data_IF_679608790189
#
_entry.id   IF_679608790189
#
_cell.length_a   1.000
_cell.length_b   1.000
_cell.length_c   1.000
_cell.angle_alpha   90.00
_cell.angle_beta   90.00
_cell.angle_gamma   90.00
#
_symmetry.space_group_name_H-M   'P 1'
#
loop_
_entity.id
_entity.type
_entity.pdbx_description
1 polymer ?
#
# COMPACT_ATOMS: atom_id res chain seq x y z
N UNK A 1 -4.91 -21.04 -59.46
CA UNK A 1 -5.81 -21.57 -58.83
C UNK A 1 -5.17 -22.28 -57.39
N UNK A 2 -5.03 -23.74 -57.67
CA UNK A 2 -4.33 -24.76 -57.07
C UNK A 2 -3.33 -23.95 -56.26
N UNK A 3 -2.40 -23.32 -56.75
CA UNK A 3 -1.18 -22.67 -55.75
C UNK A 3 -1.59 -21.64 -54.93
N UNK A 4 -2.58 -20.90 -55.42
CA UNK A 4 -3.22 -19.38 -54.16
C UNK A 4 -3.90 -20.10 -53.27
N UNK A 5 -4.54 -21.08 -53.30
CA UNK A 5 -5.03 -22.26 -52.08
C UNK A 5 -4.21 -22.92 -51.45
N UNK A 6 -3.08 -23.50 -52.03
CA UNK A 6 -2.02 -23.57 -50.95
C UNK A 6 -1.17 -22.40 -49.88
N UNK A 7 -0.99 -21.51 -50.90
CA UNK A 7 -0.28 -20.44 -50.15
C UNK A 7 -1.21 -20.02 -48.97
N UNK A 8 -2.95 -19.83 -49.47
CA UNK A 8 -3.77 -19.03 -48.63
C UNK A 8 -3.87 -20.73 -47.15
N UNK A 9 -3.63 -21.63 -47.43
CA UNK A 9 -3.70 -22.95 -46.66
C UNK A 9 -2.56 -22.72 -45.50
N UNK A 10 -1.55 -22.53 -45.69
CA UNK A 10 -0.16 -22.09 -45.65
C UNK A 10 -0.36 -20.78 -44.28
N UNK A 11 -0.91 -19.98 -44.61
CA UNK A 11 -0.99 -18.49 -44.05
C UNK A 11 -2.02 -18.66 -43.35
N UNK A 12 -3.30 -19.22 -43.82
CA UNK A 12 -3.83 -20.21 -42.16
C UNK A 12 -3.44 -20.85 -41.41
N UNK A 13 -2.60 -21.64 -41.62
CA UNK A 13 -2.22 -22.72 -40.69
C UNK A 13 -1.16 -21.89 -39.88
N UNK A 14 -0.10 -20.69 -40.10
CA UNK A 14 0.47 -19.89 -39.87
C UNK A 14 0.14 -18.68 -38.77
N UNK A 15 -1.09 -18.72 -38.71
CA UNK A 15 -2.30 -17.56 -38.35
C UNK A 15 -3.08 -18.26 -37.42
N UNK A 16 -3.29 -19.96 -37.25
CA UNK A 16 -3.59 -20.74 -35.95
C UNK A 16 -1.97 -21.16 -35.42
N UNK A 17 -0.83 -20.86 -35.46
CA UNK A 17 0.27 -21.03 -34.91
C UNK A 17 0.29 -19.90 -34.65
N UNK A 18 -0.40 -18.95 -33.70
CA UNK A 18 -0.58 -17.88 -33.16
C UNK A 18 0.13 -18.04 -31.92
N UNK A 19 0.98 -18.62 -31.66
CA UNK A 19 1.47 -18.89 -30.50
C UNK A 19 0.17 -18.37 -29.14
N UNK A 20 -0.71 -18.51 -28.76
CA UNK A 20 -1.30 -18.57 -27.51
C UNK A 20 0.04 -19.17 -26.31
N UNK A 21 0.18 -17.61 -25.87
CA UNK A 21 1.45 -18.11 -24.67
C UNK A 21 0.83 -19.15 -23.51
N UNK A 22 1.27 -20.42 -23.84
CA UNK A 22 0.76 -21.48 -22.76
C UNK A 22 0.53 -20.93 -21.47
N UNK A 23 -1.00 -20.17 -21.34
CA UNK A 23 -1.22 -19.79 -20.12
C UNK A 23 -0.77 -20.50 -18.89
N UNK A 24 -0.38 -22.06 -18.63
CA UNK A 24 -0.23 -22.91 -17.85
C UNK A 24 1.04 -22.44 -16.97
N UNK A 25 1.84 -21.90 -18.21
CA UNK A 25 3.38 -21.25 -18.37
C UNK A 25 3.85 -19.98 -17.66
N UNK A 26 2.50 -19.03 -17.56
CA UNK A 26 2.53 -18.23 -17.17
C UNK A 26 2.29 -17.59 -15.80
N UNK A 27 2.97 -17.03 -15.28
CA UNK A 27 2.70 -16.53 -13.48
C UNK A 27 2.54 -15.17 -13.44
N UNK A 28 0.76 -15.02 -13.75
CA UNK A 28 0.81 -13.50 -13.66
C UNK A 28 0.24 -12.71 -12.19
N UNK A 29 1.47 -12.05 -11.76
CA UNK A 29 1.83 -11.18 -10.10
C UNK A 29 1.03 -9.88 -10.38
N UNK A 30 0.60 -9.46 -9.40
CA UNK A 30 0.10 -8.07 -9.49
C UNK A 30 -0.10 -7.74 -8.16
N UNK A 31 1.27 -6.70 -7.80
CA UNK A 31 1.92 -6.05 -6.48
C UNK A 31 1.47 -4.48 -6.34
N UNK A 32 2.11 -3.34 -5.61
CA UNK A 32 1.67 -2.06 -5.67
C UNK A 32 3.14 -1.73 -6.48
N UNK A 33 3.59 -0.40 -6.93
CA UNK A 33 4.56 -0.18 -7.46
C UNK A 33 5.87 0.26 -6.65
N UNK A 34 6.77 -0.32 -7.04
CA UNK A 34 8.38 -0.37 -6.07
C UNK A 34 8.13 -1.19 -4.89
N UNK A 35 7.62 -2.32 -5.33
CA UNK A 35 7.46 -3.34 -3.13
C UNK A 35 7.98 -4.67 -3.67
N UNK A 36 8.90 -4.81 -4.29
CA UNK A 36 9.64 -6.37 -4.74
C UNK A 36 11.17 -5.37 -5.10
N UNK A 37 11.73 -6.66 -5.01
CA UNK A 37 13.35 -6.31 -5.44
C UNK A 37 12.88 -7.40 -7.11
N UNK A 38 13.19 -6.32 -8.09
CA UNK A 38 12.68 -7.36 -9.33
C UNK A 38 13.70 -8.31 -9.82
N UNK A 39 14.74 -8.33 -9.82
CA UNK A 39 15.78 -9.01 -9.80
C UNK A 39 15.15 -10.75 -9.06
N UNK A 40 14.19 -10.58 -8.19
CA UNK A 40 14.18 -11.91 -7.63
C UNK A 40 13.07 -12.44 -8.36
N UNK A 41 12.61 -11.87 -9.58
CA UNK A 41 11.63 -12.23 -10.52
C UNK A 41 12.51 -13.66 -11.53
N UNK A 42 13.27 -13.22 -12.04
CA UNK A 42 13.74 -14.27 -12.50
C UNK A 42 14.65 -15.11 -12.16
N UNK A 43 14.62 -15.29 -10.62
CA UNK A 43 15.76 -16.09 -9.88
C UNK A 43 14.72 -16.78 -9.58
N UNK A 44 13.65 -16.67 -9.08
CA UNK A 44 12.36 -17.26 -9.27
C UNK A 44 11.55 -18.25 -10.44
N UNK A 45 11.80 -17.40 -11.31
CA UNK A 45 11.57 -18.67 -12.99
C UNK A 45 12.57 -19.87 -12.88
N UNK A 46 14.25 -19.74 -12.44
CA UNK A 46 14.81 -20.60 -12.42
C UNK A 46 14.93 -21.58 -10.94
N UNK A 47 14.76 -20.85 -10.17
CA UNK A 47 14.27 -21.71 -8.75
C UNK A 47 12.80 -22.93 -9.30
N UNK A 48 12.03 -22.21 -9.35
CA UNK A 48 11.07 -23.27 -9.85
C UNK A 48 11.20 -24.27 -10.63
N UNK A 49 11.98 -24.28 -11.61
CA UNK A 49 12.48 -24.77 -13.11
C UNK A 49 13.48 -26.51 -11.80
N UNK A 50 13.90 -25.84 -11.23
CA UNK A 50 14.99 -26.37 -10.27
C UNK A 50 13.98 -27.30 -9.59
N UNK A 51 13.27 -26.46 -8.16
CA UNK A 51 12.52 -27.55 -7.54
C UNK A 51 11.09 -28.47 -8.62
N UNK A 52 10.45 -28.15 -9.73
CA UNK A 52 9.95 -28.56 -10.00
C UNK A 52 9.94 -29.48 -11.27
N UNK A 53 10.71 -29.04 -12.22
CA UNK A 53 11.04 -29.66 -13.51
C UNK A 53 10.70 -28.52 -14.68
N UNK A 54 9.72 -28.19 -14.08
CA UNK A 54 8.48 -27.08 -15.45
C UNK A 54 9.29 -25.39 -14.86
N UNK A 55 9.11 -25.22 -16.46
CA UNK A 55 9.34 -23.88 -16.73
C UNK A 55 7.74 -23.18 -16.58
N UNK A 56 8.76 -21.53 -16.33
CA UNK A 56 7.19 -20.43 -15.67
C UNK A 56 8.22 -19.22 -15.90
N UNK A 57 6.91 -18.57 -16.69
CA UNK A 57 7.03 -17.19 -16.86
C UNK A 57 6.15 -16.19 -16.32
N UNK A 58 7.16 -14.96 -15.85
CA UNK A 58 6.44 -13.97 -14.65
C UNK A 58 6.21 -13.25 -15.63
N UNK A 59 4.40 -12.71 -15.38
CA UNK A 59 4.30 -11.24 -15.56
C UNK A 59 4.27 -10.43 -14.50
N UNK A 60 4.84 -9.82 -14.27
CA UNK A 60 4.82 -8.61 -13.31
C UNK A 60 3.87 -7.18 -13.75
N UNK A 61 2.98 -6.70 -12.62
CA UNK A 61 1.77 -6.17 -12.79
C UNK A 61 1.98 -5.41 -11.51
N UNK A 62 2.07 -3.67 -11.56
CA UNK A 62 1.33 -3.09 -10.54
C UNK A 62 0.22 -2.26 -10.16
N UNK A 63 -0.40 -1.89 -9.07
CA UNK A 63 -1.29 -0.72 -8.81
C UNK A 63 -1.28 -0.18 -7.80
N UNK A 64 -2.31 1.25 -7.50
CA UNK A 64 -1.92 2.14 -7.21
C UNK A 64 -2.63 2.03 -5.77
N UNK A 65 -4.00 1.46 -5.98
CA UNK A 65 -5.09 1.03 -5.06
C UNK A 65 -5.65 0.24 -4.84
N UNK A 66 -5.88 -0.29 -3.72
CA UNK A 66 -6.82 -1.39 -3.68
C UNK A 66 -7.92 -1.86 -4.04
N UNK A 67 -8.36 -0.70 -4.30
CA UNK A 67 -10.15 -0.72 -4.43
C UNK A 67 -10.76 -1.00 -6.56
N UNK A 68 -9.19 -0.58 -6.80
CA UNK A 68 -8.89 -0.34 -8.27
C UNK A 68 -9.11 -1.77 -8.89
N UNK A 69 -7.46 -2.41 -8.03
CA UNK A 69 -7.14 -4.18 -7.75
C UNK A 69 -8.24 -4.72 -7.50
N UNK A 70 -9.46 -4.64 -6.65
CA UNK A 70 -10.08 -5.46 -6.37
C UNK A 70 -10.69 -5.39 -7.39
N UNK A 71 -11.61 -4.77 -7.95
CA UNK A 71 -12.64 -4.29 -8.78
C UNK A 71 -11.98 -5.36 -10.11
N UNK A 72 -11.04 -5.35 -10.63
CA UNK A 72 -10.36 -5.61 -11.91
C UNK A 72 -10.73 -7.39 -11.34
N UNK A 73 -10.47 -7.66 -10.20
CA UNK A 73 -10.78 -9.05 -9.77
C UNK A 73 -12.50 -9.62 -9.67
N UNK A 74 -12.98 -9.11 -8.90
CA UNK A 74 -14.35 -8.88 -8.41
C UNK A 74 -15.48 -8.61 -9.82
N UNK A 75 -15.21 -7.65 -10.72
CA UNK A 75 -16.01 -7.45 -11.76
C UNK A 75 -15.22 -7.70 -12.93
N UNK A 76 -14.12 -7.58 -13.02
CA UNK A 76 -13.36 -7.86 -14.47
C UNK A 76 -12.88 -9.13 -14.75
N UNK A 77 -13.51 -9.76 -13.70
CA UNK A 77 -12.85 -11.21 -13.48
C UNK A 77 -11.69 -11.77 -14.33
N UNK A 78 -10.37 -10.55 -13.99
CA UNK A 78 -8.72 -11.01 -14.44
C UNK A 78 -8.26 -11.86 -13.78
N UNK A 79 -7.16 -12.99 -14.63
CA UNK A 79 -6.78 -13.78 -14.57
C UNK A 79 -5.69 -13.75 -13.62
N UNK A 80 -5.55 -13.17 -12.74
CA UNK A 80 -4.16 -12.91 -12.05
C UNK A 80 -4.24 -14.23 -10.98
N UNK A 81 -2.76 -14.53 -11.21
CA UNK A 81 -2.23 -15.33 -10.45
C UNK A 81 -1.83 -15.19 -8.94
N UNK A 82 -1.50 -14.45 -9.04
CA UNK A 82 -0.74 -14.12 -7.09
C UNK A 82 -0.75 -12.69 -7.35
N UNK A 83 -1.67 -11.81 -6.02
CA UNK A 83 -2.05 -9.77 -5.94
C UNK A 83 -1.67 -10.43 -4.68
N UNK A 84 -1.04 -9.01 -3.96
CA UNK A 84 -0.81 -8.62 -2.70
C UNK A 84 -1.37 -7.68 -2.35
N UNK A 85 -2.47 -7.69 -1.70
CA UNK A 85 -3.54 -6.43 -1.04
C UNK A 85 -3.22 -6.33 0.68
N UNK A 86 -3.82 -5.61 0.84
CA UNK A 86 -3.55 -5.10 2.17
C UNK A 86 -4.91 -5.69 3.06
N UNK A 87 -4.74 -5.75 4.34
CA UNK A 87 -5.45 -6.90 5.07
C UNK A 87 -7.20 -6.70 4.83
N UNK A 88 -7.55 -5.33 4.77
CA UNK A 88 -8.89 -5.35 4.93
C UNK A 88 -9.27 -5.69 3.45
N UNK A 89 -8.55 -5.76 2.74
CA UNK A 89 -8.88 -6.29 1.40
C UNK A 89 -9.28 -7.72 1.34
N UNK A 90 -7.65 -8.24 2.15
CA UNK A 90 -8.46 -9.57 2.25
C UNK A 90 -9.00 -10.76 3.03
N UNK A 91 -9.24 -9.53 3.85
CA UNK A 91 -10.65 -9.87 4.50
C UNK A 91 -12.28 -9.97 3.92
N UNK A 92 -11.91 -8.81 2.60
CA UNK A 92 -13.28 -8.58 1.78
C UNK A 92 -13.06 -9.54 0.79
N UNK A 93 -11.79 -10.09 0.42
CA UNK A 93 -12.00 -11.23 -0.52
C UNK A 93 -12.26 -12.39 -0.08
N UNK A 94 -12.07 -13.00 1.24
CA UNK A 94 -12.46 -13.76 1.80
C UNK A 94 -13.90 -14.26 2.04
N UNK A 95 -14.68 -13.14 2.88
CA UNK A 95 -15.73 -12.89 2.65
C UNK A 95 -17.09 -12.82 1.46
N UNK A 96 -16.33 -12.53 0.79
CA UNK A 96 -16.75 -12.94 -0.84
C UNK A 96 -16.18 -14.03 -2.13
N UNK A 97 -15.57 -14.67 -0.85
CA UNK A 97 -15.01 -16.28 -1.66
C UNK A 97 -14.58 -15.88 -3.33
N UNK A 98 -13.75 -14.55 -3.33
CA UNK A 98 -12.59 -14.47 -4.24
C UNK A 98 -11.45 -15.28 -4.18
N UNK A 99 -10.84 -15.86 -3.18
CA UNK A 99 -9.79 -16.43 -3.17
C UNK A 99 -9.89 -18.07 -3.18
N UNK A 100 -8.45 -18.46 -3.63
CA UNK A 100 -8.47 -19.56 -3.84
C UNK A 100 -7.28 -20.25 -2.55
N UNK A 101 -7.63 -21.38 -1.78
CA UNK A 101 -6.64 -21.50 -0.92
C UNK A 101 -5.05 -21.70 -1.44
N UNK A 102 -3.75 -21.52 -0.68
CA UNK A 102 -2.15 -21.83 -1.09
C UNK A 102 -2.02 -22.79 -1.06
N UNK A 103 -1.86 -24.10 -1.79
CA UNK A 103 -1.36 -25.26 -1.81
C UNK A 103 0.31 -25.47 -1.40
N UNK A 104 0.29 -25.86 0.12
CA UNK A 104 1.60 -26.03 0.71
C UNK A 104 2.27 -27.65 0.56
N UNK A 105 1.81 -27.94 -0.08
CA UNK A 105 2.30 -29.19 -0.50
C UNK A 105 3.73 -29.01 -1.89
N UNK A 106 4.32 -28.63 -1.38
CA UNK A 106 5.68 -28.30 -1.79
C UNK A 106 6.78 -29.25 -2.64
N UNK A 107 5.88 -30.49 -2.26
CA UNK A 107 6.83 -32.03 -2.62
C UNK A 107 8.31 -32.17 -1.66
N UNK A 108 9.02 -31.70 -2.40
CA UNK A 108 10.75 -32.01 -1.93
C UNK A 108 11.42 -30.63 -1.35
N UNK A 109 10.36 -29.80 -2.11
CA UNK A 109 11.30 -28.28 -1.68
C UNK A 109 10.66 -27.81 -0.18
N UNK A 110 11.62 -26.97 0.88
CA UNK A 110 11.10 -26.84 2.07
C UNK A 110 9.93 -26.14 1.65
N UNK A 111 8.92 -26.23 2.77
CA UNK A 111 8.09 -25.20 3.19
C UNK A 111 8.29 -24.29 4.26
N UNK A 112 8.68 -22.84 3.22
CA UNK A 112 8.99 -22.01 4.02
C UNK A 112 8.12 -20.88 4.27
N UNK A 113 6.82 -21.19 4.03
CA UNK A 113 5.89 -20.41 4.77
C UNK A 113 4.97 -21.00 6.19
N UNK A 114 5.20 -21.85 6.38
CA UNK A 114 5.05 -22.71 7.41
C UNK A 114 6.54 -22.47 8.27
N UNK A 115 7.83 -22.58 7.99
CA UNK A 115 9.10 -22.31 9.10
C UNK A 115 9.04 -21.25 8.90
N UNK A 116 8.74 -20.11 8.22
CA UNK A 116 9.60 -18.72 8.42
C UNK A 116 8.52 -17.23 8.66
N UNK A 117 6.87 -17.83 8.26
CA UNK A 117 6.12 -16.81 8.63
C UNK A 117 5.68 -16.41 10.02
N UNK A 118 6.12 -15.16 10.45
CA UNK A 118 6.07 -14.98 11.81
C UNK A 118 4.79 -15.97 12.57
N UNK A 119 4.88 -16.52 14.16
CA UNK A 119 3.48 -16.85 14.68
C UNK A 119 3.03 -15.62 15.53
N UNK A 120 3.45 -14.22 15.12
CA UNK A 120 2.45 -13.24 16.06
C UNK A 120 1.07 -13.02 14.51
N UNK A 121 2.20 -12.86 13.29
CA UNK A 121 1.60 -12.56 11.75
C UNK A 121 0.61 -13.47 11.64
N UNK A 122 0.75 -14.99 11.97
CA UNK A 122 -0.26 -16.18 11.53
C UNK A 122 -1.13 -16.02 12.55
N UNK A 123 -0.68 -15.56 13.70
CA UNK A 123 -2.12 -15.45 14.95
C UNK A 123 -3.27 -13.94 14.41
N UNK A 124 -2.37 -13.20 14.28
CA UNK A 124 -3.51 -11.45 13.30
C UNK A 124 -4.60 -12.43 12.33
N UNK A 125 -3.77 -13.13 11.57
CA UNK A 125 -4.46 -13.56 10.14
C UNK A 125 -5.55 -14.62 10.64
N UNK A 126 -5.32 -15.20 11.68
CA UNK A 126 -6.53 -15.94 11.94
C UNK A 126 -7.91 -15.44 12.21
N UNK A 127 -7.35 -14.17 12.69
CA UNK A 127 -8.27 -12.76 13.26
C UNK A 127 -9.58 -12.36 11.81
N UNK A 128 -8.44 -12.21 11.13
CA UNK A 128 -8.96 -11.45 9.82
C UNK A 128 -10.27 -11.38 9.12
N UNK A 129 -10.89 -12.77 8.80
CA UNK A 129 -12.09 -13.24 8.66
C UNK A 129 -12.92 -13.76 9.40
N UNK A 130 -14.38 -13.23 8.93
CA UNK A 130 -15.40 -13.97 9.61
C UNK A 130 -15.78 -15.43 9.39
N UNK A 131 -16.44 -15.82 10.31
CA UNK A 131 -17.56 -17.35 9.56
C UNK A 131 -16.48 -18.34 10.38
N UNK A 132 -15.16 -18.35 11.01
CA UNK A 132 -14.41 -19.88 11.17
C UNK A 132 -13.38 -19.67 9.90
N UNK A 133 -13.23 -18.81 9.17
CA UNK A 133 -12.32 -19.15 8.47
C UNK A 133 -11.21 -18.48 8.58
N UNK A 134 -10.35 -19.41 8.63
CA UNK A 134 -8.80 -18.98 8.25
C UNK A 134 -7.78 -18.49 7.81
N UNK A 135 -7.68 -17.30 7.73
CA UNK A 135 -6.86 -16.21 6.84
C UNK A 135 -5.80 -17.01 6.01
N UNK A 136 -5.15 -17.60 7.12
CA UNK A 136 -4.00 -18.10 6.90
C UNK A 136 -3.97 -19.19 5.66
N UNK A 137 -4.73 -20.45 5.66
CA UNK A 137 -5.02 -21.36 4.45
C UNK A 137 -5.23 -20.24 2.69
N UNK A 138 -5.61 -18.63 2.98
CA UNK A 138 -5.48 -18.22 2.01
C UNK A 138 -4.37 -17.15 1.27
N UNK A 139 -3.81 -16.71 2.58
CA UNK A 139 -2.85 -15.67 2.03
C UNK A 139 -1.97 -16.01 3.06
N UNK A 140 -0.89 -15.10 2.82
CA UNK A 140 0.49 -15.46 3.49
C UNK A 140 1.12 -13.69 3.73
N UNK A 141 1.07 -13.24 4.64
CA UNK A 141 1.73 -11.74 4.99
C UNK A 141 3.30 -11.79 4.22
N UNK A 142 3.51 -10.42 3.65
CA UNK A 142 4.60 -9.94 2.78
C UNK A 142 5.12 -8.60 3.67
N UNK A 143 5.21 -7.85 3.72
CA UNK A 143 5.40 -6.96 4.73
C UNK A 143 4.08 -6.20 5.70
N UNK A 144 4.65 -5.34 6.54
CA UNK A 144 4.14 -4.89 7.47
C UNK A 144 4.86 -3.47 8.31
N UNK A 145 4.20 -3.12 8.42
CA UNK A 145 4.39 -1.70 9.41
C UNK A 145 3.29 -1.24 10.61
N UNK A 146 3.80 0.01 10.72
CA UNK A 146 2.76 1.29 11.48
C UNK A 146 2.71 2.47 10.68
N UNK A 147 1.30 2.89 11.00
CA UNK A 147 1.19 4.19 9.86
C UNK A 147 1.15 5.60 11.53
N UNK A 148 2.37 6.78 11.58
CA UNK A 148 2.87 7.51 12.35
C UNK A 148 2.74 8.80 11.45
N UNK A 149 3.74 10.18 12.61
CA UNK A 149 4.36 10.81 12.46
C UNK A 149 6.14 11.27 12.01
N UNK A 150 5.94 11.11 10.88
CA UNK A 150 7.68 11.12 10.65
C UNK A 150 8.08 12.94 10.75
N UNK A 151 8.80 13.39 11.15
CA UNK A 151 8.78 14.71 11.56
C UNK A 151 10.87 15.56 11.37
N UNK A 152 10.65 16.67 11.03
CA UNK A 152 12.45 16.84 11.02
C UNK A 152 12.33 17.65 12.67
N UNK A 153 13.44 17.16 13.42
CA UNK A 153 13.58 17.70 14.41
C UNK A 153 14.10 18.85 14.88
N UNK A 154 14.79 19.41 13.79
CA UNK A 154 15.01 20.91 13.73
C UNK A 154 14.03 21.70 13.96
N UNK A 155 13.03 21.19 13.60
CA UNK A 155 11.84 22.66 13.07
C UNK A 155 10.31 22.13 14.42
N UNK A 156 10.10 20.68 14.61
CA UNK A 156 9.00 19.84 15.32
C UNK A 156 9.65 19.93 16.64
N UNK A 157 9.02 20.11 17.37
CA UNK A 157 9.04 19.51 18.91
C UNK A 157 8.70 18.10 19.03
N UNK A 158 9.51 17.21 19.70
CA UNK A 158 9.09 15.97 19.97
C UNK A 158 8.25 15.67 20.39
N UNK A 159 7.77 16.70 21.84
CA UNK A 159 6.27 16.53 22.21
C UNK A 159 5.21 16.92 21.22
N UNK A 160 5.59 17.96 20.03
CA UNK A 160 4.02 17.98 19.22
C UNK A 160 3.94 16.99 19.09
N UNK A 161 5.01 15.74 18.21
CA UNK A 161 4.75 14.82 17.31
C UNK A 161 3.76 13.45 18.32
N UNK A 162 3.96 13.65 19.38
CA UNK A 162 3.83 12.59 20.11
C UNK A 162 1.95 12.85 20.35
N UNK A 163 1.22 13.69 19.49
CA UNK A 163 0.00 13.05 19.69
C UNK A 163 -0.24 13.21 17.81
N UNK A 164 -1.42 13.14 17.60
CA UNK A 164 -2.49 13.80 16.37
C UNK A 164 -2.65 14.87 16.15
N UNK A 165 -2.93 15.77 17.46
CA UNK A 165 -3.43 16.56 17.46
C UNK A 165 -1.86 17.99 16.31
N UNK A 166 -1.13 17.35 16.34
CA UNK A 166 0.25 18.49 15.58
C UNK A 166 -0.51 18.24 14.38
N UNK A 167 -0.84 17.47 13.03
CA UNK A 167 -1.06 18.25 12.32
C UNK A 167 -2.19 19.44 12.17
N UNK A 168 -3.03 19.53 13.03
CA UNK A 168 -3.89 20.76 13.02
C UNK A 168 -3.45 21.94 13.86
N UNK A 169 -1.97 21.40 13.88
CA UNK A 169 -1.08 22.96 14.86
C UNK A 169 -0.75 24.06 13.21
N UNK A 170 -1.43 24.79 13.69
CA UNK A 170 -0.86 26.24 12.71
C UNK A 170 0.57 26.76 13.12
N UNK A 171 1.75 26.48 14.22
CA UNK A 171 2.77 26.74 13.73
C UNK A 171 3.40 25.69 12.70
N UNK A 172 2.77 24.69 11.92
CA UNK A 172 3.16 23.97 10.83
C UNK A 172 2.63 24.08 9.88
N UNK A 173 2.01 25.22 9.39
CA UNK A 173 1.19 25.33 8.47
C UNK A 173 2.02 25.38 6.90
N UNK A 174 1.65 24.98 6.12
CA UNK A 174 2.31 24.64 4.40
C UNK A 174 3.61 23.74 4.77
N UNK A 175 3.73 23.18 5.43
CA UNK A 175 4.51 21.95 6.22
C UNK A 175 4.32 20.79 6.57
N UNK A 176 3.08 20.60 6.53
CA UNK A 176 2.18 19.33 6.69
C UNK A 176 1.96 18.50 5.00
N UNK A 177 2.57 17.12 5.30
CA UNK A 177 2.09 16.30 3.95
C UNK A 177 1.26 15.19 4.81
N UNK A 178 0.55 14.37 3.72
CA UNK A 178 -0.90 13.96 4.47
C UNK A 178 -0.64 12.66 3.52
N UNK A 179 -0.59 11.53 3.62
CA UNK A 179 -0.94 10.02 2.86
C UNK A 179 -2.49 10.47 2.14
N UNK A 180 -2.41 10.17 1.03
CA UNK A 180 -3.28 10.30 0.29
C UNK A 180 -4.05 8.53 0.56
N UNK A 181 -4.11 7.82 1.58
CA UNK A 181 -4.76 7.01 1.79
C UNK A 181 -5.85 7.08 3.08
N UNK A 182 -7.08 6.90 2.32
CA UNK A 182 -8.39 7.20 3.04
C UNK A 182 -8.99 6.45 4.50
N UNK A 183 -8.60 5.31 4.26
CA UNK A 183 -8.50 4.49 5.64
C UNK A 183 -7.77 4.21 5.98
N UNK A 184 -6.37 4.90 6.28
CA UNK A 184 -4.91 5.21 6.90
C UNK A 184 -4.76 6.70 7.30
N UNK A 185 -5.46 7.71 7.26
CA UNK A 185 -5.95 8.48 8.01
C UNK A 185 -6.86 8.59 8.63
N UNK A 186 -8.11 8.17 8.64
CA UNK A 186 -9.40 8.02 8.88
C UNK A 186 -9.13 7.14 10.32
N UNK A 187 -8.01 6.01 9.97
CA UNK A 187 -8.34 4.97 11.27
C UNK A 187 -7.39 5.74 12.70
N UNK A 188 -6.21 5.99 13.12
CA UNK A 188 -5.34 7.00 13.89
C UNK A 188 -6.42 8.47 14.43
N UNK A 189 -7.10 8.82 13.53
CA UNK A 189 -7.92 10.09 13.28
C UNK A 189 -8.84 9.89 14.49
N UNK A 190 -9.77 8.63 14.20
CA UNK A 190 -10.93 8.32 14.64
C UNK A 190 -10.22 7.85 16.43
N UNK A 191 -9.39 7.15 16.37
CA UNK A 191 -8.91 6.96 17.79
C UNK A 191 -8.89 7.67 18.44
N UNK A 192 -8.00 9.00 17.51
CA UNK A 192 -7.70 10.22 18.50
C UNK A 192 -8.81 11.03 18.80
N UNK A 193 -10.25 11.04 17.98
CA UNK A 193 -11.24 11.81 18.83
C UNK A 193 -11.97 11.00 19.75
N UNK A 194 -11.81 9.99 19.63
CA UNK A 194 -12.48 8.53 20.65
C UNK A 194 -11.47 8.31 22.21
N UNK A 195 -10.80 9.05 22.15
CA UNK A 195 -9.57 8.48 23.21
C UNK A 195 -9.73 8.83 24.50
N UNK A 196 -11.17 9.88 24.92
CA UNK A 196 -11.60 9.67 26.09
C UNK A 196 -12.31 8.16 26.53
N UNK A 197 -13.31 7.75 25.47
CA UNK A 197 -13.73 6.93 25.58
C UNK A 197 -13.43 5.52 25.24
N UNK A 198 -12.04 5.34 25.16
CA UNK A 198 -11.11 4.06 25.05
C UNK A 198 -10.65 4.44 26.60
N UNK A 199 -10.04 5.54 26.96
CA UNK A 199 -9.63 5.60 28.16
C UNK A 199 -10.41 4.93 29.14
N UNK A 200 -11.70 5.40 29.12
CA UNK A 200 -13.22 4.92 30.00
C UNK A 200 -13.38 3.62 29.91
N UNK A 201 -12.82 2.69 28.76
CA UNK A 201 -13.41 1.23 28.39
C UNK A 201 -14.80 1.57 27.98
N UNK A 202 -15.41 2.80 27.10
CA UNK A 202 -16.60 2.67 26.74
C UNK A 202 -16.56 2.04 25.14
N UNK A 203 -15.25 2.02 24.91
CA UNK A 203 -15.69 1.46 22.84
C UNK A 203 -14.10 1.07 23.08
N UNK A 204 -14.14 -0.23 22.49
CA UNK A 204 -12.52 -0.87 22.01
C UNK A 204 -11.97 -0.17 20.44
N UNK A 205 -11.02 -0.83 20.43
CA UNK A 205 -10.19 0.07 19.10
C UNK A 205 -10.94 -1.04 18.00
N UNK A 206 -10.72 -2.67 17.82
CA UNK A 206 -11.63 -2.90 17.32
C UNK A 206 -13.32 -2.58 16.43
N UNK A 207 -14.25 -1.94 17.74
CA UNK A 207 -15.35 -1.15 17.53
C UNK A 207 -14.95 0.41 16.61
N UNK A 208 -13.98 0.72 17.10
CA UNK A 208 -13.58 2.33 15.87
C UNK A 208 -13.36 2.05 14.66
N UNK A 209 -12.43 0.82 14.62
CA UNK A 209 -12.09 0.20 13.05
C UNK A 209 -13.25 -0.32 12.22
N UNK A 210 -14.60 -0.55 12.77
CA UNK A 210 -15.47 -0.79 12.63
C UNK A 210 -16.77 0.02 11.96
N UNK A 211 -16.48 0.88 12.94
CA UNK A 211 -17.55 2.06 13.11
C UNK A 211 -17.85 3.10 11.48
N UNK A 212 -18.28 2.67 11.02
CA UNK A 212 -19.02 3.81 9.50
C UNK A 212 -20.13 4.27 9.63
N UNK A 213 -20.12 5.15 11.35
CA UNK A 213 -21.56 5.93 11.57
C UNK A 213 -21.34 7.28 10.89
N UNK A 214 -22.63 7.70 10.28
CA UNK A 214 -22.50 9.19 10.53
C UNK A 214 -21.67 10.07 10.86
N UNK A 215 -22.20 9.83 12.45
CA UNK A 215 -21.50 10.47 13.01
C UNK A 215 -19.67 10.58 13.29
N UNK A 216 -19.29 9.63 13.21
CA UNK A 216 -17.87 9.13 13.20
C UNK A 216 -17.35 9.96 11.67
N UNK A 217 -18.09 9.71 10.62
CA UNK A 217 -17.27 10.76 9.83
C UNK A 217 -17.64 12.03 9.85
N UNK A 218 -18.79 12.29 9.97
CA UNK A 218 -18.85 13.79 10.30
C UNK A 218 -17.83 14.69 11.13
N UNK A 219 -17.51 13.58 12.40
CA UNK A 219 -16.50 14.00 13.41
C UNK A 219 -15.22 14.19 12.74
N UNK A 220 -14.78 13.29 11.89
CA UNK A 220 -13.47 13.07 11.19
C UNK A 220 -13.42 14.35 10.23
N UNK A 221 -14.67 14.51 9.37
CA UNK A 221 -14.33 15.54 8.42
C UNK A 221 -14.44 16.97 8.74
N UNK A 222 -14.95 17.27 10.45
CA UNK A 222 -14.95 18.26 10.88
C UNK A 222 -13.61 18.70 11.64
N UNK A 223 -12.86 17.97 12.28
CA UNK A 223 -11.39 17.34 12.43
C UNK A 223 -10.68 18.13 10.80
N UNK A 224 -11.02 17.39 9.50
CA UNK A 224 -10.18 17.68 9.09
C UNK A 224 -10.23 18.83 8.21
N UNK A 225 -11.53 19.25 8.63
CA UNK A 225 -11.60 20.93 8.01
C UNK A 225 -10.34 21.53 8.27
N UNK A 226 -10.32 21.55 9.93
CA UNK A 226 -8.77 22.43 10.51
C UNK A 226 -7.91 22.23 10.03
N UNK A 227 -7.48 20.75 9.36
CA UNK A 227 -6.37 19.96 9.08
C UNK A 227 -5.87 20.80 7.76
N UNK A 228 -6.80 20.35 6.89
CA UNK A 228 -6.97 20.89 5.51
C UNK A 228 -5.90 22.35 5.39
N UNK A 229 -6.68 23.22 5.40
CA UNK A 229 -5.62 24.85 5.30
C UNK A 229 -4.07 24.83 5.82
N UNK A 230 -3.63 23.46 6.25
CA UNK A 230 -1.97 23.64 6.79
C UNK A 230 -1.27 22.52 6.36
N UNK A 231 -2.52 21.90 5.62
CA UNK A 231 -1.69 21.10 4.35
C UNK A 231 -1.01 21.41 3.18
N UNK A 232 0.63 21.04 3.11
CA UNK A 232 0.70 21.46 2.13
C UNK A 232 0.43 20.23 0.69
N UNK A 233 0.16 19.56 1.09
CA UNK A 233 -0.03 18.48 0.13
C UNK A 233 -0.75 16.91 0.96
N UNK A 234 -1.44 16.63 -0.14
CA UNK A 234 -1.80 15.21 0.15
C UNK A 234 -0.84 14.01 -1.34
N UNK A 235 0.07 13.43 -0.51
CA UNK A 235 0.97 12.56 -1.44
C UNK A 235 0.51 10.61 -0.87
N UNK A 236 0.86 10.46 -2.35
CA UNK A 236 0.91 9.18 -2.47
C UNK A 236 2.59 8.28 -1.86
N UNK A 237 2.77 8.92 -2.49
CA UNK A 237 4.82 8.60 -2.60
C UNK A 237 5.61 9.40 -2.34
N UNK A 238 5.26 10.89 -2.59
CA UNK A 238 7.07 11.53 -3.03
C UNK A 238 6.84 12.75 -1.56
N UNK A 239 5.94 12.75 -0.67
CA UNK A 239 6.08 12.87 0.79
C UNK A 239 7.49 12.39 1.45
N UNK A 240 8.02 11.33 1.50
CA UNK A 240 9.11 11.19 1.37
C UNK A 240 10.60 11.95 1.22
N UNK A 241 10.30 11.87 -0.11
CA UNK A 241 11.43 13.24 -0.72
C UNK A 241 11.34 14.69 0.03
N UNK A 242 10.19 14.96 0.30
CA UNK A 242 9.68 16.54 0.49
C UNK A 242 10.23 16.68 1.74
N UNK A 243 10.68 15.89 2.75
CA UNK A 243 11.09 15.39 3.81
C UNK A 243 11.97 15.72 3.91
N UNK A 244 13.24 14.70 2.95
CA UNK A 244 14.89 14.52 2.98
C UNK A 244 15.57 16.40 2.15
N UNK A 245 14.11 17.19 1.74
CA UNK A 245 14.53 18.19 0.98
C UNK A 245 14.52 19.29 2.23
N UNK A 246 13.58 19.08 3.30
CA UNK A 246 13.47 20.11 4.52
C UNK A 246 12.09 21.00 3.80
N UNK A 247 11.06 20.14 2.85
CA UNK A 247 10.53 21.27 2.22
C UNK A 247 9.08 20.66 3.02
N UNK A 248 8.97 19.50 3.52
CA UNK A 248 7.97 19.43 4.61
C UNK A 248 8.72 19.29 6.07
N UNK A 249 8.05 19.63 6.62
CA UNK A 249 8.66 19.47 8.25
C UNK A 249 7.36 18.32 9.20
N UNK A 250 6.32 17.81 8.57
CA UNK A 250 5.62 16.48 9.34
C UNK A 250 5.07 16.15 8.20
N UNK A 251 4.92 14.61 8.00
CA UNK A 251 4.48 13.74 6.82
C UNK A 251 3.91 12.59 8.33
N UNK A 252 2.78 12.42 7.75
CA UNK A 252 1.84 11.62 8.45
C UNK A 252 2.36 10.45 7.46
N UNK A 253 2.37 9.28 7.97
CA UNK A 253 2.96 8.53 6.55
C UNK A 253 2.95 7.13 6.98
N UNK A 254 3.57 6.15 6.96
CA UNK A 254 3.82 4.80 6.85
C UNK A 254 5.18 4.47 7.31
N UNK A 255 5.61 3.50 8.36
CA UNK A 255 6.99 3.21 8.44
C UNK A 255 8.33 3.13 8.08
N UNK A 256 7.87 2.50 6.94
CA UNK A 256 8.55 2.37 5.76
C UNK A 256 9.19 3.33 5.07
N UNK A 257 8.35 4.03 4.40
CA UNK A 257 8.70 5.10 4.19
C UNK A 257 9.09 6.47 5.05
N UNK A 258 9.28 6.18 6.28
CA UNK A 258 9.50 7.65 6.98
C UNK A 258 11.46 7.11 7.45
N UNK A 259 11.23 5.42 7.18
CA UNK A 259 12.93 4.84 7.36
C UNK A 259 13.61 4.70 5.83
N UNK A 260 13.12 5.00 5.04
CA UNK A 260 13.71 5.49 3.64
C UNK A 260 14.19 6.84 3.61
N UNK A 261 13.20 7.77 4.43
CA UNK A 261 13.65 9.22 4.05
C UNK A 261 14.47 9.48 5.67
N UNK A 262 14.55 8.75 6.49
CA UNK A 262 15.16 8.90 7.49
C UNK A 262 17.23 8.32 7.26
N UNK A 263 16.95 7.29 6.48
CA UNK A 263 18.54 7.05 5.96
C UNK A 263 18.86 7.81 4.81
N UNK A 264 18.22 8.40 3.62
CA UNK A 264 18.61 9.18 2.67
C UNK A 264 18.83 10.96 3.64
N UNK A 265 18.30 11.01 4.67
CA UNK A 265 18.39 12.40 4.95
C UNK A 265 19.62 12.30 6.07
N UNK A 266 19.58 11.19 6.91
CA UNK A 266 21.12 11.12 7.33
C UNK A 266 22.66 11.63 6.37
N UNK A 267 22.19 11.07 5.65
CA UNK A 267 23.36 11.57 4.10
C UNK A 267 23.60 13.19 3.94
N UNK A 268 22.32 13.60 4.31
CA UNK A 268 22.22 15.12 4.03
C UNK A 268 22.32 15.70 5.08
N UNK A 269 22.40 15.37 6.41
CA UNK A 269 22.93 16.01 7.62
C UNK A 269 21.10 16.64 7.98
N UNK A 270 20.17 16.09 7.97
CA UNK A 270 18.86 15.86 8.25
C UNK A 270 18.20 15.15 9.34
N UNK A 271 18.02 15.69 10.44
CA UNK A 271 17.35 14.68 11.53
C UNK A 271 16.00 14.36 11.33
N UNK A 272 15.81 13.23 10.86
CA UNK A 272 14.34 13.30 10.66
C UNK A 272 14.09 11.93 11.95
N UNK A 273 12.82 12.17 12.49
CA UNK A 273 12.52 11.16 13.63
C UNK A 273 10.98 10.45 13.04
N UNK A 274 10.47 9.63 13.35
CA UNK A 274 9.12 8.98 13.65
C UNK A 274 8.48 8.74 14.55
N UNK A 275 7.17 8.72 14.85
CA UNK A 275 6.02 8.58 16.22
C UNK A 275 5.54 8.06 15.79
N UNK A 276 5.35 6.54 16.67
CA UNK A 276 3.54 6.39 16.21
C UNK A 276 2.81 7.37 18.22
N UNK A 277 1.70 8.12 17.57
CA UNK A 277 1.23 9.21 18.28
C UNK A 277 0.84 7.96 19.78
N UNK A 278 0.62 8.62 21.12
CA UNK A 278 0.27 8.29 22.39
C UNK A 278 -1.28 7.46 22.37
N UNK A 279 -2.23 8.35 21.84
CA UNK A 279 -3.31 7.73 21.97
C UNK A 279 -3.79 6.03 20.66
N UNK A 280 -2.61 6.12 20.11
CA UNK A 280 -2.81 4.62 19.28
C UNK A 280 -2.50 5.36 17.90
N UNK A 281 -2.66 4.15 16.82
CA UNK A 281 -2.47 4.06 15.40
C UNK A 281 -3.05 2.73 14.63
N UNK A 282 -2.73 2.80 13.77
CA UNK A 282 -2.94 1.43 13.15
C UNK A 282 -1.65 0.95 12.88
N UNK A 283 -2.17 -0.73 12.83
CA UNK A 283 -0.94 -1.46 12.14
C UNK A 283 -1.63 -2.50 10.81
N UNK A 284 -0.97 -2.43 10.11
CA UNK A 284 -1.15 -2.29 8.59
C UNK A 284 -0.17 -3.90 8.14
N UNK A 285 -0.70 -4.95 7.34
CA UNK A 285 -0.31 -5.91 6.78
C UNK A 285 -0.69 -5.86 5.47
N UNK A 286 0.02 -6.66 4.83
CA UNK A 286 0.17 -5.98 3.11
C UNK A 286 0.52 -8.28 3.33
N UNK A 287 -0.18 -8.45 2.32
CA UNK A 287 0.00 -10.27 2.37
C UNK A 287 -0.59 -10.86 0.64
N UNK A 288 0.13 -12.04 0.25
CA UNK A 288 -0.20 -12.27 -0.63
C UNK A 288 -1.26 -13.33 -0.48
N UNK A 289 -2.13 -13.49 -1.92
CA UNK A 289 -3.45 -14.16 -2.07
C UNK A 289 -3.47 -14.71 -3.32
N UNK A 290 -4.24 -15.65 -3.82
CA UNK A 290 -4.03 -16.48 -4.84
C UNK A 290 -6.42 -16.11 -5.36
N UNK A 291 -6.02 -15.08 -6.22
CA UNK A 291 -7.53 -14.99 -6.62
C UNK A 291 -8.27 -16.13 -7.25
N UNK A 292 -9.47 -16.06 -7.21
CA UNK A 292 -10.21 -16.74 -7.74
C UNK A 292 -10.53 -17.56 -9.56
N UNK A 293 -9.73 -16.63 -9.88
CA UNK A 293 -9.60 -16.91 -11.55
C UNK A 293 -8.18 -16.85 -11.99
N UNK A 294 -7.74 -17.33 -10.88
CA UNK A 294 -5.89 -18.04 -11.64
C UNK A 294 -6.15 -19.13 -11.75
N UNK A 295 -5.30 -19.05 -12.86
CA UNK A 295 -5.38 -20.39 -13.79
C UNK A 295 -3.34 -21.13 -13.83
N UNK A 296 -2.81 -20.48 -12.74
CA UNK A 296 -1.32 -21.42 -12.29
C UNK A 296 -1.36 -21.25 -10.69
N UNK A 297 -2.36 -22.01 -10.12
CA UNK A 297 -2.13 -22.30 -8.91
C UNK A 297 -1.15 -22.60 -8.11
N UNK A 298 -0.30 -23.68 -8.62
CA UNK A 298 0.63 -24.11 -8.13
C UNK A 298 1.93 -23.00 -8.14
N UNK A 299 1.98 -22.86 -9.06
CA UNK A 299 3.30 -21.79 -9.80
C UNK A 299 3.10 -20.51 -8.56
N UNK A 300 1.81 -20.08 -8.04
CA UNK A 300 1.55 -18.98 -7.20
C UNK A 300 1.92 -19.55 -6.07
N UNK A 301 1.80 -20.68 -5.27
CA UNK A 301 2.15 -21.13 -4.07
C UNK A 301 3.54 -21.36 -3.95
N UNK A 302 4.18 -21.84 -5.21
CA UNK A 302 5.68 -21.78 -4.94
C UNK A 302 6.12 -20.65 -5.13
N UNK A 303 5.45 -19.26 -5.91
CA UNK A 303 6.23 -18.05 -5.82
C UNK A 303 6.23 -17.10 -4.23
N UNK A 304 4.81 -17.27 -3.63
CA UNK A 304 4.69 -17.08 -2.17
C UNK A 304 5.84 -17.53 -1.36
N UNK A 305 6.09 -19.37 -1.89
CA UNK A 305 7.10 -20.03 -0.58
C UNK A 305 8.26 -19.54 -1.08
N UNK A 306 8.94 -19.21 -2.22
CA UNK A 306 10.36 -18.12 -2.27
C UNK A 306 10.00 -17.27 -1.47
N UNK A 307 9.37 -16.27 -1.64
CA UNK A 307 9.49 -15.09 -1.47
C UNK A 307 9.69 -15.45 0.55
N UNK A 308 9.02 -16.51 1.13
CA UNK A 308 9.37 -16.85 2.86
C UNK A 308 11.04 -17.23 2.71
N UNK A 309 11.75 -17.62 1.95
CA UNK A 309 13.11 -17.67 2.41
C UNK A 309 13.90 -16.60 2.70
N UNK A 310 14.32 -16.86 3.98
CA UNK A 310 14.89 -15.70 4.48
C UNK A 310 15.76 -15.11 3.56
N UNK A 311 16.63 -15.44 2.97
CA UNK A 311 17.55 -14.35 1.93
C UNK A 311 16.78 -13.43 0.88
N UNK A 312 15.51 -14.61 0.53
CA UNK A 312 14.88 -13.02 -0.04
C UNK A 312 14.19 -12.03 0.38
N UNK A 313 13.66 -13.03 1.63
CA UNK A 313 12.97 -11.39 2.44
C UNK A 313 14.27 -10.62 2.90
N UNK A 314 15.06 -10.57 3.09
CA UNK A 314 16.34 -9.56 3.25
C UNK A 314 16.44 -8.75 2.32
N UNK A 315 16.30 -9.18 1.09
CA UNK A 315 16.68 -8.65 -0.12
C UNK A 315 15.70 -7.50 -0.27
N UNK A 316 14.18 -7.87 -0.48
CA UNK A 316 13.27 -7.15 -0.18
C UNK A 316 13.18 -6.32 1.22
N UNK A 317 13.44 -6.38 2.14
CA UNK A 317 13.53 -5.61 3.30
C UNK A 317 14.52 -4.62 2.38
N UNK A 318 15.73 -5.26 2.28
CA UNK A 318 17.05 -3.94 1.55
C UNK A 318 16.32 -3.14 0.77
N UNK A 319 15.71 -3.53 -0.35
CA UNK A 319 15.49 -3.10 -1.57
C UNK A 319 14.21 -1.91 -1.55
N UNK A 320 13.47 -2.42 -0.22
CA UNK A 320 11.63 -1.71 -0.37
C UNK A 320 12.16 -0.93 1.21
N UNK A 321 12.60 -1.03 1.99
CA UNK A 321 12.77 0.01 3.52
C UNK A 321 11.85 -0.51 4.20
N UNK A 322 11.12 -1.77 3.77
CA UNK A 322 9.71 -2.27 4.78
C UNK A 322 10.04 -3.74 5.49
N UNK A 323 9.40 -3.83 6.36
CA UNK A 323 9.77 -4.97 7.24
C UNK A 323 8.78 -5.99 6.78
N UNK A 324 9.28 -7.40 6.25
CA UNK A 324 8.86 -8.83 6.02
C UNK A 324 8.30 -9.23 7.44
N UNK A 325 7.02 -10.10 7.08
CA UNK A 325 6.43 -11.18 7.79
C UNK A 325 6.99 -12.50 8.29
N UNK A 326 8.35 -12.85 7.24
CA UNK A 326 9.27 -13.95 7.49
C UNK A 326 10.22 -13.69 9.10
N UNK A 327 10.46 -14.22 9.72
CA UNK A 327 10.98 -14.19 10.96
C UNK A 327 12.04 -15.82 11.04
N UNK A 328 13.40 -14.76 11.26
CA UNK A 328 14.13 -16.40 11.37
C UNK A 328 15.33 -15.32 12.13
N UNK A 329 16.57 -16.66 12.76
CA UNK A 329 17.59 -16.30 12.84
C UNK A 329 18.44 -14.72 11.97
N UNK A 330 18.33 -15.73 10.75
CA UNK A 330 19.12 -15.10 9.86
C UNK A 330 18.68 -13.54 9.77
N UNK A 331 17.47 -13.33 9.56
CA UNK A 331 16.49 -11.97 9.68
C UNK A 331 17.06 -11.06 10.82
N UNK A 332 17.18 -11.71 11.96
CA UNK A 332 17.54 -11.08 13.18
C UNK A 332 18.78 -10.43 13.18
N UNK A 333 19.76 -11.37 12.89
CA UNK A 333 21.18 -10.69 12.54
C UNK A 333 21.11 -10.03 11.54
N UNK A 334 20.75 -9.68 10.14
CA UNK A 334 21.31 -8.85 9.61
C UNK A 334 20.68 -7.58 9.28
N UNK A 335 19.14 -7.54 10.09
CA UNK A 335 18.64 -6.61 10.53
C UNK A 335 19.19 -5.24 11.71
N UNK A 336 20.00 -6.89 12.55
CA UNK A 336 20.30 -5.72 13.89
C UNK A 336 21.33 -4.99 13.18
N UNK A 337 21.69 -3.90 13.96
CA UNK A 337 22.77 -2.57 14.01
C UNK A 337 23.59 -2.38 15.57
N UNK A 338 24.45 -2.78 15.47
CA UNK A 338 25.29 -3.12 16.86
C UNK A 338 25.80 -1.55 17.10
N UNK A 339 25.40 -0.33 15.89
CA UNK A 339 26.04 1.37 16.59
C UNK A 339 24.67 1.78 17.62
N UNK A 340 22.69 0.54 17.39
CA UNK A 340 21.90 1.30 18.20
C UNK A 340 22.11 1.28 19.62
N UNK A 341 22.53 2.11 20.47
CA UNK A 341 22.65 2.58 22.05
C UNK A 341 21.02 1.57 22.57
N UNK A 342 20.01 1.36 21.70
CA UNK A 342 19.09 1.19 22.41
C UNK A 342 18.38 -0.16 21.67
N UNK A 343 17.90 -1.09 23.03
CA UNK A 343 17.04 -2.55 22.24
C UNK A 343 15.94 -2.42 22.30
N UNK A 344 15.31 -2.90 21.46
CA UNK A 344 13.56 -3.03 21.63
C UNK A 344 13.07 -4.97 22.03
N UNK A 345 12.70 -5.11 22.41
CA UNK A 345 11.55 -6.82 22.53
C UNK A 345 10.58 -6.89 21.48
N UNK A 346 10.88 -7.84 20.61
CA UNK A 346 10.57 -8.48 19.60
C UNK A 346 10.57 -9.80 19.46
N UNK A 347 10.36 -10.12 20.77
CA UNK A 347 9.88 -11.40 20.88
C UNK A 347 8.29 -11.61 20.49
N UNK A 348 7.34 -10.82 20.61
CA UNK A 348 6.13 -10.86 20.17
C UNK A 348 6.03 -11.33 18.10
N UNK A 349 7.16 -10.75 17.83
CA UNK A 349 7.10 -11.06 16.24
C UNK A 349 8.21 -12.16 15.99
N UNK A 350 9.23 -12.15 16.52
CA UNK A 350 10.49 -13.53 16.32
C UNK A 350 10.12 -14.78 17.46
N UNK A 351 9.62 -14.72 18.24
CA UNK A 351 8.66 -16.11 18.86
C UNK A 351 10.42 -16.09 19.35
N UNK A 352 11.05 -17.16 20.08
CA UNK A 352 11.48 -17.63 20.90
C UNK A 352 13.47 -18.01 20.34
N UNK A 353 13.28 -16.90 19.10
CA UNK A 353 14.55 -16.57 18.75
C UNK A 353 15.50 -16.07 19.60
N UNK A 354 16.73 -16.44 20.04
CA UNK A 354 17.87 -16.16 20.84
C UNK A 354 17.67 -14.38 20.55
N UNK A 355 17.81 -13.76 21.20
CA UNK A 355 18.44 -11.75 21.19
C UNK A 355 17.03 -11.76 20.98
N UNK A 356 16.10 -12.28 20.39
CA UNK A 356 14.72 -11.39 20.17
C UNK A 356 14.23 -10.61 21.28
N UNK A 357 14.81 -10.44 22.50
CA UNK A 357 14.56 -9.82 23.97
C UNK A 357 14.94 -8.45 23.88
N UNK A 358 16.06 -8.63 23.75
CA UNK A 358 16.95 -7.17 23.72
C UNK A 358 17.84 -7.43 22.32
N UNK A 359 16.76 -7.11 21.39
CA UNK A 359 17.04 -7.11 19.75
C UNK A 359 17.71 -5.46 19.59
N UNK A 360 19.19 -5.17 19.02
CA UNK A 360 19.39 -4.10 18.15
C UNK A 360 19.34 -3.72 17.11
N UNK A 361 17.70 -3.02 16.88
CA UNK A 361 16.74 -3.30 15.57
C UNK A 361 16.30 -1.77 15.83
N UNK A 362 16.26 -1.04 14.68
CA UNK A 362 15.35 0.38 14.15
C UNK A 362 13.99 0.11 15.01
N UNK A 363 14.09 1.07 15.79
CA UNK A 363 12.60 0.65 16.68
C UNK A 363 11.47 1.26 15.67
N UNK A 364 11.55 2.11 14.37
CA UNK A 364 10.68 2.55 13.66
C UNK A 364 10.27 1.26 12.55
N UNK A 365 10.99 0.39 12.13
CA UNK A 365 10.84 -0.84 11.85
C UNK A 365 10.04 -1.94 12.59
N UNK A 366 10.93 -1.49 13.72
CA UNK A 366 10.38 -2.95 14.70
C UNK A 366 10.05 -2.20 16.02
N UNK A 367 8.72 -1.82 15.84
CA UNK A 367 8.49 -1.23 17.42
C UNK A 367 8.55 -2.05 18.63
N UNK A 368 8.51 -1.51 20.15
CA UNK A 368 8.41 -2.25 20.84
C UNK A 368 6.89 -2.68 20.97
N UNK A 369 6.86 -4.00 21.81
CA UNK A 369 5.43 -4.08 21.95
C UNK A 369 3.99 -3.37 22.51
N UNK A 370 5.05 -2.51 23.59
CA UNK A 370 4.01 -1.20 24.00
C UNK A 370 3.38 -0.77 22.79
N UNK A 371 4.11 -0.45 21.93
CA UNK A 371 3.76 0.33 20.47
C UNK A 371 2.95 -0.48 19.71
N UNK A 372 2.68 -2.00 19.73
CA UNK A 372 1.69 -2.62 18.91
C UNK A 372 0.70 -2.74 19.35
N UNK A 373 0.63 -2.56 21.05
CA UNK A 373 -0.61 -2.72 21.69
C UNK A 373 -1.40 -2.00 21.63
N UNK A 374 -0.94 -0.46 21.12
CA UNK A 374 -1.92 0.23 20.90
C UNK A 374 -2.38 0.79 19.96
N UNK A 375 -2.00 -0.22 18.55
CA UNK A 375 -2.28 -0.70 17.43
C UNK A 375 -3.30 -1.29 17.06
N UNK A 376 -4.02 -0.97 15.46
CA UNK A 376 -4.92 -1.86 15.91
C UNK A 376 -4.89 -2.44 14.10
N UNK A 377 -5.60 -3.43 13.44
CA UNK A 377 -5.47 -3.37 12.09
C UNK A 377 -6.80 -3.03 11.49
N UNK A 378 -6.50 -2.63 10.48
CA UNK A 378 -7.94 -2.17 9.77
C UNK A 378 -8.81 -3.26 9.33
N UNK A 379 -10.27 -2.86 9.39
CA UNK A 379 -11.13 -3.06 9.12
C UNK A 379 -11.96 -3.11 7.54
N UNK A 380 -12.38 -4.48 7.31
CA UNK A 380 -13.32 -4.07 5.67
C UNK A 380 -14.67 -3.66 5.98
N UNK A 381 -15.14 -2.41 5.67
CA UNK A 381 -16.70 -1.80 5.73
C UNK A 381 -17.57 -2.45 5.08
N UNK A 382 -17.09 -3.18 3.98
CA UNK A 382 -18.09 -3.86 3.21
C UNK A 382 -18.82 -2.92 2.61
N UNK A 383 -20.26 -3.10 1.79
CA UNK A 383 -20.89 -2.03 1.39
C UNK A 383 -20.95 -0.48 1.92
N UNK A 384 -20.27 -0.39 2.85
CA UNK A 384 -20.48 1.02 3.85
C UNK A 384 -19.04 1.31 2.76
N UNK A 385 -18.24 0.94 2.77
CA UNK A 385 -16.28 1.68 1.83
C UNK A 385 -16.79 2.98 1.55
N UNK A 386 -17.45 2.70 0.33
CA UNK A 386 -18.38 3.92 -0.22
C UNK A 386 -18.31 5.02 0.12
N UNK A 387 -18.74 4.97 1.32
CA UNK A 387 -18.90 6.19 2.58
C UNK A 387 -17.86 7.04 2.92
N UNK A 388 -16.64 5.95 3.37
CA UNK A 388 -15.39 6.62 3.90
C UNK A 388 -14.92 7.56 2.49
N UNK A 389 -14.99 6.73 1.11
CA UNK A 389 -14.15 7.37 0.23
C UNK A 389 -14.69 8.83 -0.14
N UNK A 390 -16.22 8.79 0.10
CA UNK A 390 -17.00 9.72 -0.62
C UNK A 390 -16.43 11.12 0.38
N UNK A 391 -16.69 10.77 2.32
CA UNK A 391 -16.21 12.01 2.97
C UNK A 391 -14.52 11.97 2.98
N UNK A 392 -13.65 11.50 2.20
CA UNK A 392 -11.98 11.73 1.99
C UNK A 392 -11.92 12.51 0.57
N UNK A 393 -12.85 12.19 -0.19
CA UNK A 393 -12.83 12.91 -1.68
C UNK A 393 -13.69 14.27 -1.02
N UNK A 394 -14.52 14.43 -0.54
CA UNK A 394 -14.21 15.97 0.56
C UNK A 394 -13.71 16.65 0.91
N UNK A 395 -13.28 16.03 1.60
CA UNK A 395 -11.44 16.47 2.71
C UNK A 395 -10.97 16.66 1.94
N UNK A 396 -10.34 16.27 0.77
CA UNK A 396 -9.39 16.76 -0.07
C UNK A 396 -9.77 17.34 -1.20
N UNK A 397 -11.17 17.65 -1.72
CA UNK A 397 -11.57 18.57 -2.65
C UNK A 397 -11.08 19.99 -2.59
N UNK A 398 -10.74 20.26 -3.44
CA UNK A 398 -10.47 21.49 -3.66
C UNK A 398 -11.39 22.81 -3.37
N UNK A 399 -11.14 23.14 -2.34
CA UNK A 399 -11.83 24.68 -2.41
C UNK A 399 -11.83 25.69 -3.50
N UNK A 400 -12.01 24.62 -4.81
CA UNK A 400 -12.06 25.64 -5.53
C UNK A 400 -12.98 27.34 -5.74
N UNK A 401 -12.48 28.14 -4.79
CA UNK A 401 -13.39 29.28 -4.43
C UNK A 401 -13.80 29.87 -5.50
N UNK A 402 -14.88 30.20 -5.54
CA UNK A 402 -15.88 30.99 -6.51
C UNK A 402 -14.91 31.87 -7.27
N UNK A 403 -13.99 32.44 -7.13
CA UNK A 403 -13.27 33.88 -7.37
C UNK A 403 -12.47 32.69 -8.27
N UNK A 404 -11.87 31.32 -8.28
CA UNK A 404 -11.12 30.47 -9.15
C UNK A 404 -11.91 29.85 -10.23
N UNK A 405 -13.29 29.56 -10.41
CA UNK A 405 -14.35 29.33 -11.06
C UNK A 405 -14.44 30.61 -11.55
N UNK A 406 -14.83 31.97 -11.29
CA UNK A 406 -14.95 32.81 -12.03
C UNK A 406 -13.97 33.19 -12.88
N UNK A 407 -12.37 32.74 -12.41
CA UNK A 407 -11.00 33.22 -13.38
C UNK A 407 -11.33 32.33 -14.30
N UNK A 408 -11.58 31.24 -14.19
CA UNK A 408 -11.43 29.95 -15.02
C UNK A 408 -12.38 30.62 -16.20
N UNK A 409 -13.87 30.40 -15.29
CA UNK A 409 -14.67 31.04 -16.64
C UNK A 409 -14.89 32.23 -17.42
N UNK A 410 -14.53 33.13 -17.00
CA UNK A 410 -13.43 34.52 -17.31
C UNK A 410 -12.44 34.08 -18.67
N UNK A 411 -11.11 33.31 -18.41
CA UNK A 411 -10.29 32.80 -19.19
C UNK A 411 -10.87 31.95 -20.63
N UNK A 412 -12.45 31.05 -20.28
CA UNK A 412 -12.90 30.23 -21.33
C UNK A 412 -14.03 31.42 -22.48
N UNK A 413 -14.20 32.70 -21.50
CA UNK A 413 -14.88 33.75 -21.96
C UNK A 413 -14.29 34.44 -23.11
N UNK A 414 -13.10 34.69 -22.47
CA UNK A 414 -12.09 35.26 -23.48
C UNK A 414 -11.48 34.74 -24.57
N UNK A 415 -11.19 33.15 -25.05
CA UNK A 415 -11.10 32.43 -25.49
C UNK A 415 -12.39 32.35 -26.81
N UNK A 416 -13.55 32.21 -26.12
CA UNK A 416 -14.77 32.52 -27.10
C UNK A 416 -14.32 33.67 -28.03
N UNK A 417 -14.52 34.76 -27.38
CA UNK A 417 -14.12 36.26 -27.96
C UNK A 417 -13.43 36.13 -29.06
N UNK A 418 -12.22 35.64 -28.58
CA UNK A 418 -10.66 35.62 -29.35
C UNK A 418 -11.35 34.80 -31.10
N UNK A 419 -12.01 33.63 -30.68
CA UNK A 419 -12.06 32.93 -31.52
C UNK A 419 -13.42 32.77 -32.76
N UNK A 420 -14.35 33.92 -31.65
CA UNK A 420 -15.44 34.64 -32.67
C UNK A 420 -14.64 35.58 -33.45
N UNK A 421 -13.52 36.77 -32.87
CA UNK A 421 -13.04 37.90 -33.81
C UNK A 421 -12.78 37.10 -34.84
N UNK A 422 -11.52 36.33 -34.37
CA UNK A 422 -10.71 35.51 -35.74
C UNK A 422 -11.80 34.65 -36.95
N UNK A 423 -13.05 34.54 -36.64
CA UNK A 423 -13.85 33.80 -37.55
C UNK A 423 -14.58 34.73 -38.04
N UNK A 424 -14.56 36.11 -37.88
CA UNK A 424 -15.43 37.53 -37.94
C UNK A 424 -14.20 37.92 -39.19
N UNK A 425 -12.92 38.50 -38.98
CA UNK A 425 -12.23 38.51 -39.50
C UNK A 425 -11.38 37.79 -40.74
N UNK A 426 -11.78 36.06 -40.56
CA UNK A 426 -11.12 35.42 -41.54
C UNK A 426 -12.42 35.69 -42.98
N UNK A 427 -13.70 36.22 -42.21
CA UNK A 427 -15.02 35.96 -43.53
C UNK A 427 -14.78 37.48 -44.10
N UNK A 428 -13.99 38.44 -43.02
CA UNK A 428 -14.29 39.69 -43.91
C UNK A 428 -12.59 40.03 -44.83
N UNK A 429 -11.69 39.13 -44.56
CA UNK A 429 -10.82 39.17 -45.75
C UNK A 429 -11.30 38.12 -46.88
N UNK A 430 -11.96 37.19 -47.04
CA UNK A 430 -12.34 36.28 -48.16
C UNK A 430 -13.67 37.42 -49.20
N UNK A 431 -13.98 38.32 -48.20
CA UNK A 431 -15.09 39.15 -48.83
C UNK A 431 -14.08 39.93 -49.83
N UNK A 432 -12.91 40.48 -49.01
CA UNK A 432 -12.22 41.55 -50.01
C UNK A 432 -11.54 40.95 -51.52
N UNK A 433 -11.11 39.36 -51.33
CA UNK A 433 -10.41 38.69 -51.98
C UNK A 433 -11.76 38.45 -53.54
N UNK A 434 -13.00 38.54 -53.23
CA UNK A 434 -14.17 38.04 -53.93
C UNK A 434 -14.35 38.98 -55.01
N UNK A 435 -14.36 40.95 -54.61
CA UNK A 435 -14.51 41.73 -55.26
C UNK A 435 -13.35 42.64 -56.37
N UNK A 436 -12.26 41.41 -56.92
CA UNK A 436 -10.88 41.83 -57.60
C UNK A 436 -11.11 40.98 -58.43
#
# INVERSE_FOLDING_TARGET
MKRIVHIAALLALCLLASCGTDREHLLKVYNWGDYIDEDLIPEFEQWYEEQTGETVKVVYQTFDINETMLSKIEKGHEDFDVVCPSDYIIQRMLNEGLLLPIDKDFGNTPNYIDANVSPYIKSVFTKIADGGIDANDYSVGYMWGTTGILYNAKYVDPEDARTWDVIRNPKYAGKIFIKDAARDVFCPINIFLHQNQLKAGEVTMDELMMDSSDESLEAFEAFMAQVKPLVAGWEADFGKEQMTQERGWLNFTWSGDAEWAMMEARDLGVDLRYEVPQEGSNVWFDGWVIPKYARNVKAASYFINFLCIPENAIRNMDFIGYVSTVTSAEILEAMSDDELEETVDVRYLFGDIEGADEAHLDPTLYPDASVIERCVMMRDWGEETPKLITTWSRVKGSNANAMTMVVIGLFFAVLLVLGIRKKFFSKRRRRHYRKK
#
